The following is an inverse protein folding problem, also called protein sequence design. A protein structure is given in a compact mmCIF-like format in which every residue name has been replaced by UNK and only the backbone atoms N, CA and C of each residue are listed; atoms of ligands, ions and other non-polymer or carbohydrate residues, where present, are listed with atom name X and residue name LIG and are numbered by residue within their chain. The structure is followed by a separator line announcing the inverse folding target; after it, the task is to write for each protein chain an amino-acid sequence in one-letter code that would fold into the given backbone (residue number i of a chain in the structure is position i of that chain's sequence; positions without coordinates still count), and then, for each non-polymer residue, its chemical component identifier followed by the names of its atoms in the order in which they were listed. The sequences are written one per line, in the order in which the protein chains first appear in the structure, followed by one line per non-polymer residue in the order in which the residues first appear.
data_IF_472295909592
#
_entry.id   IF_472295909592
#
_cell.length_a   1.000
_cell.length_b   1.000
_cell.length_c   1.000
_cell.angle_alpha   90.00
_cell.angle_beta   90.00
_cell.angle_gamma   90.00
#
_symmetry.space_group_name_H-M   'P 1'
#
loop_
_entity.id
_entity.type
_entity.pdbx_description
1 polymer ?
#
# COMPACT_ATOMS: atom_id res chain seq x y z
N UNK A 1 20.40 -5.79 1.44
CA UNK A 1 19.24 -5.58 0.33
C UNK A 1 18.60 -4.23 0.48
N UNK A 2 19.11 -3.52 -0.19
CA UNK A 2 18.43 -2.15 -0.73
C UNK A 2 17.22 -2.44 -1.70
N UNK A 3 15.72 -1.82 -1.38
CA UNK A 3 14.93 -2.00 -1.37
C UNK A 3 14.73 -0.53 -2.09
N UNK A 4 13.20 -0.24 -3.41
CA UNK A 4 13.60 1.27 -3.79
C UNK A 4 11.28 0.88 -3.89
N UNK A 5 10.65 2.11 -3.45
CA UNK A 5 9.40 1.63 -4.08
C UNK A 5 8.61 3.20 -4.96
N UNK A 6 8.70 2.55 -6.08
CA UNK A 6 8.17 3.11 -7.07
C UNK A 6 6.46 3.55 -7.08
N UNK A 7 6.01 5.10 -6.89
CA UNK A 7 4.65 5.38 -6.90
C UNK A 7 4.55 6.48 -8.21
N UNK A 8 3.59 5.87 -8.52
CA UNK A 8 2.23 6.21 -9.66
C UNK A 8 1.54 7.64 -9.11
N UNK A 9 1.82 8.45 -9.89
CA UNK A 9 0.78 10.00 -9.67
C UNK A 9 -0.30 9.55 -9.39
N UNK A 10 -1.57 8.62 -9.74
CA UNK A 10 -2.87 8.02 -9.77
C UNK A 10 -2.75 7.85 -8.06
N UNK A 11 -1.29 6.85 -7.42
CA UNK A 11 -1.70 6.23 -6.01
C UNK A 11 -1.25 7.43 -5.51
N UNK A 12 -0.58 8.25 -5.30
CA UNK A 12 -0.31 9.38 -4.92
C UNK A 12 -1.25 10.56 -4.71
N UNK A 13 -2.03 10.89 -5.76
CA UNK A 13 -3.46 11.48 -5.87
C UNK A 13 -4.48 11.00 -5.02
N UNK A 14 -4.73 9.72 -5.52
CA UNK A 14 -5.82 8.81 -3.93
C UNK A 14 -4.88 8.73 -2.76
N UNK A 15 -3.44 8.26 -2.43
CA UNK A 15 -3.12 9.05 -1.05
C UNK A 15 -3.87 10.60 0.11
N UNK A 16 -3.38 11.62 -0.98
CA UNK A 16 -4.34 12.62 -0.87
C UNK A 16 -5.28 12.43 -0.47
N UNK A 17 -5.85 12.14 -1.25
CA UNK A 17 -7.63 12.39 -1.09
C UNK A 17 -8.12 11.33 -0.06
N UNK A 18 -7.20 10.29 0.47
CA UNK A 18 -8.00 9.75 1.48
C UNK A 18 -7.60 10.50 3.09
N UNK A 19 -7.09 11.71 2.82
CA UNK A 19 -6.03 12.41 3.79
C UNK A 19 -5.27 11.55 4.97
N UNK A 20 -4.35 11.07 4.05
CA UNK A 20 -3.71 9.78 4.61
C UNK A 20 -1.88 10.39 4.34
N UNK A 21 -1.52 10.46 5.43
CA UNK A 21 0.07 11.22 6.19
C UNK A 21 1.42 10.63 5.53
N UNK A 22 2.57 11.11 5.42
CA UNK A 22 4.23 10.37 5.75
C UNK A 22 3.73 8.95 6.61
N UNK A 23 3.09 9.23 7.25
CA UNK A 23 3.21 8.09 8.52
C UNK A 23 2.60 7.11 8.40
N UNK A 24 1.75 7.34 7.63
CA UNK A 24 0.72 6.08 7.02
C UNK A 24 1.56 5.50 5.98
N UNK A 25 2.14 6.29 5.33
CA UNK A 25 2.82 5.58 4.10
C UNK A 25 3.92 4.60 4.07
N UNK A 26 4.64 5.43 5.24
CA UNK A 26 5.97 4.48 6.14
C UNK A 26 5.34 3.42 6.54
N UNK A 27 4.12 3.14 7.15
CA UNK A 27 3.68 1.99 7.45
C UNK A 27 3.34 1.25 6.38
N UNK A 28 2.92 1.41 5.31
CA UNK A 28 2.80 0.78 4.39
C UNK A 28 4.08 -0.16 3.45
N UNK A 29 4.42 1.07 3.80
CA UNK A 29 6.13 0.51 3.15
C UNK A 29 6.65 -0.09 3.88
N UNK A 30 7.00 -0.15 5.41
CA UNK A 30 7.41 -1.20 6.31
C UNK A 30 6.33 -2.90 6.30
N UNK A 31 5.42 -3.02 5.59
CA UNK A 31 4.61 -4.03 5.98
C UNK A 31 4.98 -4.68 4.71
N UNK A 32 4.73 -3.76 3.29
CA UNK A 32 5.42 -4.72 2.27
C UNK A 32 6.76 -5.04 2.52
N UNK A 33 7.51 -4.38 3.13
CA UNK A 33 8.69 -5.02 3.01
C UNK A 33 9.33 -6.17 3.94
N UNK A 34 8.85 -6.04 5.26
CA UNK A 34 8.32 -7.43 6.05
C UNK A 34 7.70 -8.48 5.23
N UNK A 35 6.82 -8.12 3.99
CA UNK A 35 6.47 -9.53 3.14
C UNK A 35 5.55 -9.17 1.88
N UNK A 36 6.89 -8.88 0.64
CA UNK A 36 6.45 -8.56 -0.40
C UNK A 36 5.40 -9.48 -1.44
N UNK A 37 5.45 -10.90 -0.99
CA UNK A 37 4.44 -11.66 -1.05
C UNK A 37 2.86 -11.40 -0.56
N UNK A 38 2.79 -10.25 0.56
CA UNK A 38 1.47 -9.97 1.19
C UNK A 38 0.41 -9.70 0.19
N UNK A 39 -0.67 -10.05 0.28
CA UNK A 39 -1.96 -9.62 -0.44
C UNK A 39 -2.04 -10.64 -1.99
N UNK A 40 -3.37 -11.20 -2.05
CA UNK A 40 -3.71 -11.61 -3.44
C UNK A 40 -2.98 -11.49 -4.91
N UNK A 41 -2.75 -12.34 -5.57
CA UNK A 41 -2.81 -12.01 -6.64
C UNK A 41 -4.00 -11.68 -7.46
N UNK A 42 -3.81 -11.00 -8.62
CA UNK A 42 -4.94 -10.29 -9.01
C UNK A 42 -4.61 -11.08 -10.98
N UNK A 43 -5.96 -11.91 -10.71
CA UNK A 43 -5.54 -12.75 -12.48
C UNK A 43 -5.18 -11.81 -13.19
N UNK A 44 -5.03 -12.13 -14.47
CA UNK A 44 -4.90 -11.72 -15.75
C UNK A 44 -4.32 -10.17 -15.78
N UNK A 45 -3.30 -10.08 -14.46
CA UNK A 45 -2.73 -9.18 -14.56
C UNK A 45 -1.03 -9.03 -14.28
N UNK A 46 -0.54 -10.09 -14.88
CA UNK A 46 0.97 -10.62 -14.93
C UNK A 46 1.68 -10.47 -13.41
N UNK A 47 0.77 -10.50 -12.29
CA UNK A 47 1.80 -10.82 -11.05
C UNK A 47 0.89 -9.40 -10.07
N UNK A 48 -0.18 -8.81 -10.12
CA UNK A 48 -0.19 -7.55 -9.62
C UNK A 48 -0.45 -7.91 -8.23
N UNK A 49 -0.93 -7.44 -7.24
CA UNK A 49 -0.74 -8.40 -5.58
C UNK A 49 -2.02 -7.00 -5.26
N UNK A 50 -3.19 -6.84 -4.60
CA UNK A 50 -4.31 -6.13 -3.80
C UNK A 50 -3.70 -6.84 -2.38
N UNK A 51 -3.14 -5.82 -1.46
CA UNK A 51 -3.03 -5.66 -0.35
C UNK A 51 -4.49 -4.42 0.38
N UNK A 52 -5.03 -5.11 1.86
CA UNK A 52 -5.44 -4.62 2.33
C UNK A 52 -4.47 -3.99 3.53
N UNK A 53 -5.13 -2.41 3.74
CA UNK A 53 -4.25 -1.42 4.32
C UNK A 53 -5.26 -0.86 5.64
N UNK A 54 -5.16 -1.20 6.86
CA UNK A 54 -5.89 -0.71 7.72
C UNK A 54 -5.75 0.85 7.97
N UNK A 55 -6.82 1.61 7.90
CA UNK A 55 -6.77 2.99 8.65
C UNK A 55 -7.05 3.07 10.13
N UNK A 56 -6.18 3.46 10.54
CA UNK A 56 -6.16 4.20 11.94
C UNK A 56 -7.75 4.95 12.48
N UNK A 57 -8.26 4.97 13.38
CA UNK A 57 -9.50 5.59 13.16
C UNK A 57 -11.00 5.25 12.08
N UNK A 58 -10.42 4.38 10.84
CA UNK A 58 -11.73 4.08 9.91
C UNK A 58 -11.97 2.66 9.50
N UNK A 59 -12.69 2.11 10.57
CA UNK A 59 -13.27 1.31 10.78
C UNK A 59 -14.74 0.70 11.37
N UNK A 60 -15.09 -0.83 11.47
CA UNK A 60 -16.30 -0.87 12.15
C UNK A 60 -15.41 -1.12 13.43
N UNK A 61 -16.13 -0.53 14.54
CA UNK A 61 -16.07 -1.08 16.17
C UNK A 61 -17.01 -1.92 16.38
#
# INVERSE_FOLDING_TARGET
MIRTFIQTDEFVKNWKRLGLNDDDMRRLELEILKNPQAGNVIKGTGGLRKLRFAFDDKGKR
#
